data_IF_280037581423
#
_entry.id   IF_280037581423
#
_cell.length_a   1.000
_cell.length_b   1.000
_cell.length_c   1.000
_cell.angle_alpha   90.00
_cell.angle_beta   90.00
_cell.angle_gamma   90.00
#
_symmetry.space_group_name_H-M   'P 1'
#
loop_
_entity.id
_entity.type
_entity.pdbx_description
1 polymer ?
#
# COMPACT_ATOMS: atom_id res chain seq x y z
N UNK A 1 2.94 21.15 -20.28
CA UNK A 1 1.98 20.48 -19.98
C UNK A 1 0.96 20.92 -18.50
N UNK A 2 -0.14 22.01 -18.49
CA UNK A 2 -0.39 22.68 -17.27
C UNK A 2 -1.21 21.86 -16.78
N UNK A 3 -0.98 22.15 -15.29
CA UNK A 3 -1.43 21.46 -14.40
C UNK A 3 -3.01 21.44 -14.30
N UNK A 4 -3.95 20.73 -14.16
CA UNK A 4 -5.37 20.99 -13.97
C UNK A 4 -5.62 20.08 -12.95
N UNK A 5 -5.99 21.02 -11.81
CA UNK A 5 -6.17 20.82 -10.42
C UNK A 5 -7.85 20.66 -10.13
N UNK A 6 -8.34 20.53 -11.28
CA UNK A 6 -9.76 20.89 -10.98
C UNK A 6 -10.47 18.89 -11.50
N UNK A 7 -9.83 18.03 -12.00
CA UNK A 7 -9.52 16.46 -12.30
C UNK A 7 -9.24 15.81 -10.37
N UNK A 8 -9.12 16.32 -9.21
CA UNK A 8 -8.57 16.34 -8.41
C UNK A 8 -9.97 16.33 -7.32
N UNK A 9 -10.45 14.52 -6.79
CA UNK A 9 -11.55 14.44 -6.25
C UNK A 9 -11.86 15.53 -4.81
N UNK A 10 -13.21 15.95 -4.70
CA UNK A 10 -13.31 16.63 -3.88
C UNK A 10 -13.07 16.29 -2.26
N UNK A 11 -12.13 16.77 -1.11
CA UNK A 11 -12.01 15.69 -0.19
C UNK A 11 -13.02 15.77 0.45
N UNK A 12 -13.64 14.58 1.08
CA UNK A 12 -14.15 13.86 1.64
C UNK A 12 -15.26 13.21 0.77
N UNK A 13 -15.69 13.48 -0.19
CA UNK A 13 -15.82 12.62 -1.26
C UNK A 13 -15.60 10.84 -1.80
N UNK A 14 -16.58 10.23 -1.74
CA UNK A 14 -16.46 8.82 -2.11
C UNK A 14 -15.50 8.32 -3.02
N UNK A 15 -14.78 9.63 -3.85
CA UNK A 15 -13.32 9.05 -4.47
C UNK A 15 -12.49 9.62 -4.46
N UNK A 16 -12.49 10.14 -2.54
CA UNK A 16 -11.14 11.11 -2.45
C UNK A 16 -10.29 10.28 -1.89
N UNK A 17 -9.47 9.64 -1.83
CA UNK A 17 -8.02 8.87 -0.84
C UNK A 17 -8.66 9.57 0.31
N UNK A 18 -8.69 9.30 1.39
CA UNK A 18 -9.00 10.48 2.75
C UNK A 18 -8.41 9.28 4.14
N UNK A 19 -7.22 10.07 4.13
CA UNK A 19 -6.40 9.47 5.48
C UNK A 19 -6.60 9.40 6.87
N UNK A 20 -7.10 8.38 7.57
CA UNK A 20 -7.88 8.51 9.02
C UNK A 20 -6.72 8.12 10.19
N UNK A 21 -5.39 8.39 9.62
CA UNK A 21 -4.86 8.24 10.74
C UNK A 21 -4.17 6.74 10.85
N UNK A 22 -4.59 5.82 10.26
CA UNK A 22 -3.85 4.40 9.91
C UNK A 22 -2.74 4.27 9.25
N UNK A 23 -1.94 3.69 9.97
CA UNK A 23 -0.64 3.56 9.30
C UNK A 23 0.05 2.61 8.62
N UNK A 24 -0.74 1.53 8.44
CA UNK A 24 -1.00 0.49 7.66
C UNK A 24 -1.61 0.49 5.98
N UNK A 25 -2.36 1.61 6.22
CA UNK A 25 -2.82 1.91 5.08
C UNK A 25 -2.23 3.16 4.59
N UNK A 26 -1.33 4.10 4.98
CA UNK A 26 -0.47 5.43 4.72
C UNK A 26 0.38 4.73 3.17
N UNK A 27 0.69 3.52 2.94
CA UNK A 27 1.73 3.75 1.79
C UNK A 27 0.38 3.57 0.30
N UNK A 28 -0.64 2.68 0.63
CA UNK A 28 -1.72 2.95 -0.45
C UNK A 28 -2.64 4.21 -0.35
N UNK A 29 -2.80 4.87 0.51
CA UNK A 29 -3.30 6.29 0.54
C UNK A 29 -2.02 7.04 -0.38
N UNK A 30 -0.97 6.87 -0.63
CA UNK A 30 -0.02 7.84 -1.34
C UNK A 30 0.06 6.95 -2.63
N UNK A 31 -0.15 6.11 -2.83
CA UNK A 31 -0.35 5.44 -4.34
C UNK A 31 -1.85 6.27 -5.12
N UNK A 32 -2.82 5.62 -4.02
CA UNK A 32 -3.83 6.54 -4.62
C UNK A 32 -3.70 7.56 -4.96
N UNK A 33 -3.46 8.54 -4.10
CA UNK A 33 -2.73 10.12 -4.37
C UNK A 33 -1.98 10.42 -5.42
N UNK A 34 -1.32 9.71 -5.58
CA UNK A 34 0.04 9.68 -6.61
C UNK A 34 -0.85 9.33 -8.28
N UNK A 35 -2.20 8.14 -8.56
CA UNK A 35 -2.47 7.98 -9.68
C UNK A 35 -3.39 9.51 -10.12
N UNK A 36 -4.27 9.64 -8.98
CA UNK A 36 -5.10 11.63 -9.07
C UNK A 36 -4.08 12.27 -9.36
N UNK A 37 -3.05 12.57 -8.79
CA UNK A 37 -2.08 13.59 -9.03
C UNK A 37 -1.40 13.77 -10.59
N UNK A 38 -1.04 12.29 -10.77
CA UNK A 38 -0.92 11.56 -12.36
C UNK A 38 -1.73 12.52 -13.67
N UNK A 39 -3.08 11.70 -13.39
CA UNK A 39 -4.21 12.22 -14.07
C UNK A 39 -4.69 14.07 -13.95
N UNK A 40 -4.62 14.47 -13.28
CA UNK A 40 -4.05 16.25 -13.06
C UNK A 40 -3.03 16.69 -13.33
N UNK A 41 -1.63 15.82 -13.49
CA UNK A 41 -0.87 16.18 -13.83
C UNK A 41 0.12 17.61 -12.86
N UNK A 42 -0.38 17.39 -11.50
CA UNK A 42 0.11 18.10 -10.57
C UNK A 42 1.67 18.00 -10.16
N UNK A 43 2.14 19.26 -9.91
CA UNK A 43 3.43 19.56 -9.72
C UNK A 43 3.92 19.11 -8.32
N UNK A 44 4.94 18.84 -7.83
CA UNK A 44 5.35 18.83 -6.40
C UNK A 44 4.78 19.35 -5.03
N UNK A 45 4.83 20.93 -5.54
CA UNK A 45 4.63 21.94 -4.64
C UNK A 45 2.68 21.97 -4.41
N UNK A 46 1.97 21.26 -5.55
CA UNK A 46 0.76 21.38 -5.70
C UNK A 46 0.30 19.96 -4.93
N UNK A 47 1.08 18.78 -5.68
CA UNK A 47 1.02 17.75 -4.73
C UNK A 47 1.04 17.89 -2.98
N UNK A 48 2.07 18.41 -2.58
CA UNK A 48 2.24 18.37 -0.94
C UNK A 48 0.77 19.95 -0.30
N UNK A 49 0.35 20.18 -1.49
CA UNK A 49 -0.93 21.06 -0.64
C UNK A 49 -2.09 20.46 -0.76
N UNK A 50 -2.23 19.57 -2.09
CA UNK A 50 -3.56 18.58 -2.60
C UNK A 50 -3.66 17.40 -0.96
N UNK A 51 -2.41 16.51 -0.72
CA UNK A 51 -2.31 15.40 0.05
C UNK A 51 -2.92 15.74 1.82
N UNK A 52 -2.76 17.31 1.79
CA UNK A 52 -2.84 18.21 3.24
C UNK A 52 -4.67 18.17 3.18
N UNK A 53 -4.78 18.07 2.24
CA UNK A 53 -6.75 17.93 1.98
C UNK A 53 -7.46 16.86 2.45
N UNK A 54 -6.61 15.43 2.09
CA UNK A 54 -7.06 13.82 2.44
C UNK A 54 -6.91 13.52 3.40
N UNK A 55 -6.02 14.00 4.47
CA UNK A 55 -5.81 13.85 5.51
C UNK A 55 -6.67 14.37 6.27
N UNK A 56 -7.67 13.51 7.27
CA UNK A 56 -8.95 14.08 7.89
C UNK A 56 -8.34 14.94 9.20
N UNK A 57 -7.55 14.57 9.82
CA UNK A 57 -6.57 15.15 11.39
C UNK A 57 -6.07 16.04 11.67
N UNK A 58 -6.67 16.93 11.28
CA UNK A 58 -5.76 18.28 11.77
C UNK A 58 -4.73 18.59 12.38
N UNK A 59 -4.50 17.78 13.51
CA UNK A 59 -3.02 17.48 14.29
C UNK A 59 -2.55 17.42 13.13
N UNK A 60 -2.10 16.22 12.43
CA UNK A 60 -1.68 15.22 11.59
C UNK A 60 -0.68 16.45 10.15
N UNK A 61 -2.62 17.06 9.40
CA UNK A 61 -1.89 18.48 9.02
C UNK A 61 -0.98 18.77 9.05
N UNK A 62 -1.06 19.40 10.61
CA UNK A 62 0.36 20.54 11.09
C UNK A 62 1.28 19.77 11.48
N UNK A 63 1.44 18.77 11.58
CA UNK A 63 2.57 17.67 11.94
C UNK A 63 3.22 17.33 10.14
N UNK A 64 2.70 16.84 9.34
CA UNK A 64 3.57 17.00 7.98
C UNK A 64 3.91 18.45 7.69
N UNK A 65 3.13 19.36 7.54
CA UNK A 65 3.31 20.81 7.21
C UNK A 65 4.60 21.09 8.18
N UNK A 66 4.94 20.54 9.45
CA UNK A 66 6.59 21.25 10.25
C UNK A 66 7.75 20.43 9.46
N UNK A 67 7.27 19.38 8.74
CA UNK A 67 8.70 18.44 7.91
C UNK A 67 9.26 19.45 7.20
N UNK A 68 10.42 18.89 7.33
CA UNK A 68 11.33 20.26 6.52
C UNK A 68 11.57 20.32 4.80
N UNK A 69 11.46 18.79 4.28
CA UNK A 69 10.80 18.43 3.40
C UNK A 69 9.70 19.32 2.70
N UNK A 70 8.72 19.63 3.76
CA UNK A 70 7.45 20.64 3.32
C UNK A 70 8.06 21.87 3.14
N UNK A 71 8.83 22.39 3.86
CA UNK A 71 9.43 23.95 3.88
C UNK A 71 10.88 23.84 2.79
N UNK A 72 11.27 22.74 2.26
CA UNK A 72 12.30 22.81 1.29
C UNK A 72 12.22 23.20 0.23
N UNK A 73 13.42 24.12 -0.61
CA UNK A 73 13.38 24.80 -2.04
C UNK A 73 14.49 24.08 -2.71
N UNK A 74 14.26 23.67 -3.82
CA UNK A 74 13.20 23.50 -4.50
C UNK A 74 12.46 22.34 -3.86
N UNK A 75 10.82 22.73 -3.92
CA UNK A 75 9.87 21.46 -3.89
C UNK A 75 9.60 20.09 -4.54
N UNK A 76 10.47 19.12 -3.53
CA UNK A 76 10.24 17.96 -3.56
C UNK A 76 9.11 16.85 -3.19
N UNK A 77 8.31 16.15 -3.92
CA UNK A 77 7.27 15.17 -3.68
C UNK A 77 7.86 14.31 -3.24
N UNK A 78 8.90 13.45 -3.31
CA UNK A 78 9.53 12.14 -2.98
C UNK A 78 10.53 12.05 -1.73
N UNK A 79 11.22 13.44 -1.93
CA UNK A 79 11.85 13.77 -0.03
C UNK A 79 10.34 13.95 0.70
N UNK A 80 9.52 14.40 0.39
CA UNK A 80 8.46 15.26 1.16
C UNK A 80 7.66 13.70 2.06
N UNK A 81 7.45 12.74 0.81
CA UNK A 81 7.07 11.11 1.44
C UNK A 81 7.98 10.23 1.68
N UNK A 82 9.13 10.59 1.64
CA UNK A 82 9.66 9.66 2.38
C UNK A 82 10.00 10.01 3.86
N UNK A 83 10.20 11.61 4.10
CA UNK A 83 10.00 11.71 5.45
C UNK A 83 8.96 11.38 6.11
N UNK A 84 7.82 11.77 5.65
CA UNK A 84 6.48 11.57 5.99
C UNK A 84 6.55 9.69 6.60
N UNK A 85 6.86 9.14 5.80
CA UNK A 85 6.92 7.41 6.21
C UNK A 85 7.93 7.23 7.21
N UNK A 86 9.20 7.88 7.01
CA UNK A 86 10.10 7.72 8.45
C UNK A 86 9.33 8.20 9.46
N UNK A 87 8.31 8.96 10.07
CA UNK A 87 7.72 9.54 11.12
C UNK A 87 6.84 8.34 11.32
N UNK A 88 6.09 7.22 10.40
CA UNK A 88 5.76 6.19 10.67
C UNK A 88 5.98 4.88 10.19
N UNK A 89 6.87 4.27 11.25
CA UNK A 89 7.35 3.48 11.15
C UNK A 89 6.32 2.00 11.26
N UNK A 90 6.32 1.13 10.63
CA UNK A 90 5.11 0.46 10.13
C UNK A 90 4.48 0.59 8.75
N UNK A 91 4.59 2.02 8.53
CA UNK A 91 3.73 2.87 7.30
C UNK A 91 4.36 1.90 5.72
N UNK A 92 6.34 1.57 5.73
CA UNK A 92 6.38 0.43 4.87
C UNK A 92 6.03 -0.30 4.72
N UNK A 93 5.47 -1.39 5.66
CA UNK A 93 5.05 -2.52 5.90
C UNK A 93 3.75 -2.96 5.07
N UNK A 94 2.79 -1.92 4.66
CA UNK A 94 1.72 -2.32 4.12
C UNK A 94 0.79 -2.89 5.21
N UNK A 95 -0.16 -3.73 4.54
CA UNK A 95 -0.54 -4.70 5.22
C UNK A 95 0.20 -5.78 5.78
N UNK A 96 1.02 -5.46 7.22
CA UNK A 96 2.06 -6.32 7.47
C UNK A 96 2.23 -7.66 7.78
N UNK A 97 2.02 -8.28 6.23
CA UNK A 97 1.52 -9.73 6.09
C UNK A 97 2.68 -10.65 7.21
N UNK A 98 1.56 -10.99 8.11
CA UNK A 98 2.47 -12.06 9.06
C UNK A 98 2.46 -13.15 8.97
N UNK A 99 3.73 -14.09 9.17
CA UNK A 99 3.55 -15.46 8.86
C UNK A 99 2.42 -16.30 8.86
N UNK A 100 1.76 -15.98 10.13
CA UNK A 100 0.35 -16.21 10.41
C UNK A 100 -0.96 -16.18 9.38
N UNK A 101 -0.32 -14.96 8.68
CA UNK A 101 -1.64 -14.64 7.57
C UNK A 101 -1.10 -15.61 6.25
N UNK A 102 -0.12 -15.86 6.07
CA UNK A 102 0.07 -16.58 4.73
C UNK A 102 -0.23 -18.43 5.46
N UNK A 103 -0.03 -18.44 6.60
CA UNK A 103 -0.59 -20.08 7.01
C UNK A 103 -1.67 -19.83 7.32
N UNK A 104 -2.87 -19.06 7.74
CA UNK A 104 -4.01 -18.78 7.55
C UNK A 104 -4.97 -19.12 6.09
N UNK A 105 -3.93 -18.07 5.17
CA UNK A 105 -4.00 -18.79 3.72
C UNK A 105 -4.35 -19.78 3.12
N UNK A 106 -3.23 -20.38 3.29
CA UNK A 106 -2.80 -21.53 3.18
C UNK A 106 -3.38 -22.73 3.46
N UNK A 107 -4.11 -22.82 5.02
CA UNK A 107 -5.06 -23.76 5.85
C UNK A 107 -6.36 -23.47 5.43
N UNK A 108 -6.86 -22.39 4.98
CA UNK A 108 -8.01 -21.87 4.70
C UNK A 108 -8.34 -22.38 3.58
N UNK A 109 -7.08 -22.35 2.58
CA UNK A 109 -7.33 -23.17 0.64
C UNK A 109 -7.59 -24.41 1.03
N UNK A 110 -6.62 -24.79 1.98
CA UNK A 110 -6.36 -26.62 1.95
C UNK A 110 -7.52 -27.11 1.99
N UNK A 111 -8.10 -26.53 3.10
CA UNK A 111 -9.68 -27.39 3.04
C UNK A 111 -10.45 -27.02 2.41
N UNK A 112 -10.41 -25.98 1.75
CA UNK A 112 -11.63 -25.63 0.40
C UNK A 112 -11.69 -26.35 -0.63
N UNK A 113 -10.68 -27.48 -0.68
CA UNK A 113 -10.10 -28.40 -1.96
C UNK A 113 -10.18 -27.02 -3.25
N UNK A 114 -8.98 -26.59 -3.84
CA UNK A 114 -9.17 -26.01 -4.50
C UNK A 114 -9.04 -26.70 -6.41
N UNK A 115 -10.22 -26.63 -7.06
CA UNK A 115 -10.32 -27.80 -7.93
C UNK A 115 -11.43 -26.66 -9.48
N UNK A 116 -10.81 -25.51 -9.59
CA UNK A 116 -10.83 -24.63 -10.49
C UNK A 116 -10.21 -23.76 -10.49
N UNK A 117 -9.64 -23.23 -11.59
CA UNK A 117 -8.49 -22.04 -12.14
C UNK A 117 -8.20 -20.70 -11.40
N UNK A 118 -9.93 -20.28 -11.66
CA UNK A 118 -10.41 -19.22 -10.75
C UNK A 118 -10.04 -18.97 -9.43
N UNK A 119 -10.27 -19.82 -8.66
CA UNK A 119 -9.85 -20.29 -7.15
C UNK A 119 -8.56 -20.30 -7.05
N UNK A 120 -7.72 -21.23 -8.05
CA UNK A 120 -6.40 -20.91 -7.75
C UNK A 120 -6.01 -19.83 -8.10
N UNK A 121 -5.76 -19.22 -9.25
CA UNK A 121 -5.71 -17.73 -9.46
C UNK A 121 -5.74 -16.75 -8.20
N UNK A 122 -6.84 -16.76 -7.79
CA UNK A 122 -7.41 -16.04 -6.61
C UNK A 122 -6.92 -15.86 -5.41
N UNK A 123 -6.63 -17.70 -5.09
CA UNK A 123 -5.69 -17.78 -4.02
C UNK A 123 -4.18 -17.53 -5.17
N UNK A 124 -3.56 -17.45 -5.83
CA UNK A 124 -1.60 -17.14 -6.26
C UNK A 124 -1.93 -15.75 -6.05
N UNK A 125 -3.20 -14.69 -6.09
CA UNK A 125 -3.44 -13.37 -6.79
C UNK A 125 -3.03 -12.45 -5.25
N UNK A 126 -3.23 -13.35 -3.87
CA UNK A 126 -3.09 -12.71 -2.35
C UNK A 126 -1.61 -13.63 -2.00
N UNK A 127 -1.62 -14.78 -2.15
CA UNK A 127 -0.74 -15.05 -1.52
C UNK A 127 1.10 -14.82 -2.42
N UNK A 128 1.21 -14.40 -3.29
CA UNK A 128 2.26 -13.99 -3.74
C UNK A 128 2.85 -12.49 -3.61
N UNK A 129 1.78 -11.63 -3.07
CA UNK A 129 2.43 -10.28 -2.57
C UNK A 129 3.04 -10.73 -1.21
N UNK A 130 2.05 -11.45 -0.29
CA UNK A 130 2.68 -12.05 0.81
C UNK A 130 3.61 -12.57 1.02
N UNK A 131 3.75 -13.58 0.41
CA UNK A 131 5.05 -14.39 0.03
C UNK A 131 6.63 -13.82 -0.05
N UNK A 132 6.12 -12.80 -1.12
CA UNK A 132 7.23 -11.88 -1.89
C UNK A 132 7.85 -10.83 -0.41
N UNK A 133 7.10 -10.26 -0.24
CA UNK A 133 6.61 -9.56 1.23
C UNK A 133 7.43 -10.17 2.43
N UNK A 134 7.44 -11.57 3.24
CA UNK A 134 7.51 -12.13 4.23
C UNK A 134 9.04 -12.44 3.76
N UNK A 135 9.60 -13.27 2.37
CA UNK A 135 10.75 -13.23 2.15
C UNK A 135 11.51 -11.96 1.99
N UNK A 136 11.59 -10.59 1.67
CA UNK A 136 12.11 -9.25 1.48
C UNK A 136 12.15 -9.26 2.62
N UNK A 137 11.42 -9.63 3.99
CA UNK A 137 11.91 -9.16 5.74
C UNK A 137 12.50 -10.25 6.16
N UNK A 138 13.06 -11.35 5.59
CA UNK A 138 13.43 -12.65 5.59
C UNK A 138 13.11 -13.74 6.43
N UNK A 139 11.57 -13.38 6.61
CA UNK A 139 10.48 -13.71 7.44
C UNK A 139 10.32 -15.30 7.72
N UNK A 140 10.49 -15.55 5.88
CA UNK A 140 10.21 -17.32 5.44
C UNK A 140 11.24 -16.88 4.53
N UNK A 141 11.77 -18.40 4.26
CA UNK A 141 12.55 -19.00 3.17
C UNK A 141 12.37 -18.65 1.88
N UNK A 142 13.13 -18.60 0.78
CA UNK A 142 12.52 -19.09 -0.98
C UNK A 142 12.32 -20.40 -0.86
N UNK A 143 12.31 -21.15 -0.62
CA UNK A 143 11.67 -22.72 -0.63
C UNK A 143 10.29 -22.44 -0.31
N UNK A 144 10.05 -21.53 0.73
CA UNK A 144 8.60 -21.79 1.47
C UNK A 144 7.80 -20.85 0.78
N UNK A 145 8.31 -20.00 -0.37
CA UNK A 145 7.37 -19.26 -1.05
C UNK A 145 6.88 -19.59 -2.37
N UNK A 146 6.94 -20.99 -2.36
CA UNK A 146 6.74 -21.65 -3.54
C UNK A 146 4.97 -22.26 -3.37
N UNK A 147 4.35 -21.97 -3.84
CA UNK A 147 2.71 -22.62 -4.00
C UNK A 147 2.52 -24.00 -3.89
N UNK A 148 3.65 -24.39 -4.86
CA UNK A 148 4.01 -25.86 -4.79
C UNK A 148 3.98 -26.53 -4.31
N UNK A 149 4.31 -26.33 -2.69
CA UNK A 149 4.83 -27.07 -2.10
C UNK A 149 3.81 -27.19 -0.74
N UNK A 150 2.62 -26.11 -0.75
CA UNK A 150 1.64 -25.63 0.48
C UNK A 150 0.05 -26.63 0.13
N UNK A 151 0.25 -27.10 -1.23
CA UNK A 151 -0.70 -28.08 -1.64
C UNK A 151 -0.35 -29.56 -1.25
N UNK A 152 -1.32 -30.30 -0.88
CA UNK A 152 -0.41 -31.28 0.20
C UNK A 152 -0.57 -32.27 -1.54
N UNK A 153 0.00 -33.08 -2.00
CA UNK A 153 0.67 -34.18 -2.74
C UNK A 153 -1.01 -34.88 -3.81
N UNK A 154 -1.35 -34.50 -5.06
CA UNK A 154 -2.05 -35.54 -5.45
C UNK A 154 -1.32 -36.66 -5.91
N UNK A 155 -2.20 -37.39 -4.19
CA UNK A 155 -1.77 -39.09 -4.46
C UNK A 155 -2.76 -39.92 -5.83
N UNK A 156 -1.41 -40.42 -6.63
CA UNK A 156 -1.69 -40.73 -7.84
C UNK A 156 -2.60 -42.11 -7.51
N UNK A 157 -3.47 -42.00 -8.51
CA UNK A 157 -4.23 -43.16 -8.36
C UNK A 157 -4.24 -44.72 -7.85
#
# INVERSE_FOLDING_TARGET
MSSDPSKMPTPGSKKSPDWKGKVEELLEFFEDFEELAKVASLKDEEKMKWVLKYVAEKSTRKFWKSLDAYSATPKDWAAFKKEVLEQYPGAEEGEAYTVRDLEKLTKATAEKRINTEERFMKYYSHFKPMAKFLVAKNKISTLDSNPGMACPRRRGS
#
